data_IF_606046976918
#
_entry.id   IF_606046976918
#
_cell.length_a   1.000
_cell.length_b   1.000
_cell.length_c   1.000
_cell.angle_alpha   90.00
_cell.angle_beta   90.00
_cell.angle_gamma   90.00
#
_symmetry.space_group_name_H-M   'P 1'
#
loop_
_entity.id
_entity.type
_entity.pdbx_description
1 polymer ?
#
# COMPACT_ATOMS: atom_id res chain seq x y z
N UNK A 1 24.90 -5.38 -24.40
CA UNK A 1 25.35 -6.08 -23.65
C UNK A 1 25.65 -5.60 -22.38
N UNK A 2 25.94 -5.88 -21.10
CA UNK A 2 26.72 -5.52 -20.10
C UNK A 2 27.99 -5.87 -20.14
N UNK A 3 29.11 -5.62 -19.21
CA UNK A 3 30.59 -5.83 -19.25
C UNK A 3 30.37 -7.48 -18.30
N UNK A 4 31.09 -8.40 -18.27
CA UNK A 4 31.04 -9.34 -17.80
C UNK A 4 29.78 -10.15 -17.53
N UNK A 5 29.81 -10.64 -16.92
CA UNK A 5 28.77 -12.03 -16.83
C UNK A 5 27.15 -11.55 -16.23
N UNK A 6 27.55 -10.31 -16.24
CA UNK A 6 25.91 -9.84 -15.89
C UNK A 6 25.01 -9.96 -16.90
N UNK A 7 23.59 -10.47 -16.87
CA UNK A 7 22.78 -10.52 -17.59
C UNK A 7 21.35 -9.85 -17.00
N UNK A 8 21.50 -9.15 -15.51
CA UNK A 8 20.18 -8.42 -15.22
C UNK A 8 20.84 -7.67 -13.74
N UNK A 9 20.16 -6.57 -13.64
CA UNK A 9 20.29 -5.93 -12.43
C UNK A 9 19.41 -4.96 -11.69
N UNK A 10 18.82 -5.77 -10.85
CA UNK A 10 17.37 -4.99 -10.04
C UNK A 10 18.22 -4.29 -8.91
N UNK A 11 17.27 -3.65 -8.17
CA UNK A 11 17.27 -2.88 -6.59
C UNK A 11 16.71 -4.11 -5.30
N UNK A 12 17.32 -4.44 -5.05
CA UNK A 12 16.42 -5.16 -3.50
C UNK A 12 15.34 -4.60 -3.04
N UNK A 13 13.97 -5.01 -2.92
CA UNK A 13 13.56 -4.47 -2.04
C UNK A 13 12.06 -3.34 -2.43
N UNK A 14 12.17 -2.75 -3.06
CA UNK A 14 12.45 -1.39 -4.14
C UNK A 14 10.93 -1.40 -4.48
N UNK A 15 10.19 -3.08 -4.89
CA UNK A 15 8.79 -2.54 -5.80
C UNK A 15 7.99 -1.10 -4.94
N UNK A 16 7.28 -0.89 -5.42
CA UNK A 16 6.82 0.52 -5.13
C UNK A 16 7.63 1.84 -4.84
N UNK A 17 8.27 1.60 -4.79
CA UNK A 17 9.64 3.29 -4.90
C UNK A 17 9.83 4.03 -6.24
N UNK A 18 9.11 5.14 -6.20
CA UNK A 18 9.48 5.85 -7.25
C UNK A 18 10.84 6.24 -7.75
N UNK A 19 11.89 5.50 -7.44
CA UNK A 19 13.16 5.75 -7.97
C UNK A 19 13.74 4.34 -7.76
N UNK A 20 13.24 3.20 -7.09
CA UNK A 20 14.04 2.07 -6.84
C UNK A 20 13.70 0.59 -7.86
N UNK A 21 11.58 0.93 -8.14
CA UNK A 21 10.96 -0.14 -8.39
C UNK A 21 11.56 -0.52 -10.05
N UNK A 22 12.84 -0.57 -10.21
CA UNK A 22 13.19 -1.11 -11.94
C UNK A 22 14.39 -1.60 -11.73
N UNK A 23 14.19 -2.57 -12.97
CA UNK A 23 15.31 -3.83 -12.74
C UNK A 23 15.63 -3.29 -14.50
N UNK A 24 17.13 -4.03 -14.79
CA UNK A 24 17.33 -3.97 -16.14
C UNK A 24 17.91 -5.44 -16.73
N UNK A 25 17.43 -5.94 -18.03
CA UNK A 25 17.39 -7.23 -17.82
C UNK A 25 18.44 -7.34 -19.77
N UNK A 26 19.06 -7.97 -19.81
CA UNK A 26 19.56 -8.26 -21.32
C UNK A 26 18.65 -8.92 -21.79
N UNK A 27 18.62 -8.78 -23.02
CA UNK A 27 18.02 -9.91 -23.64
C UNK A 27 19.01 -11.03 -24.74
N UNK A 28 19.88 -11.50 -23.75
CA UNK A 28 20.64 -12.56 -23.73
C UNK A 28 20.72 -14.08 -24.79
N UNK A 29 19.57 -14.36 -25.43
CA UNK A 29 19.30 -15.69 -25.41
C UNK A 29 18.41 -15.72 -26.50
N UNK A 30 18.16 -16.64 -27.53
CA UNK A 30 17.51 -16.69 -28.66
C UNK A 30 16.03 -17.06 -28.07
N UNK A 31 16.26 -18.25 -26.92
CA UNK A 31 15.28 -18.73 -25.74
C UNK A 31 14.49 -17.97 -25.30
N UNK A 32 13.46 -17.33 -25.52
CA UNK A 32 12.30 -15.98 -24.82
C UNK A 32 12.26 -16.84 -23.46
N UNK A 33 12.10 -17.88 -22.85
CA UNK A 33 11.92 -18.66 -21.72
C UNK A 33 13.06 -18.05 -21.14
N UNK A 34 14.14 -18.12 -21.54
CA UNK A 34 15.59 -18.12 -20.63
C UNK A 34 15.74 -16.34 -20.48
N UNK A 35 15.53 -15.82 -21.32
CA UNK A 35 15.35 -14.17 -20.62
C UNK A 35 13.89 -13.77 -19.89
N UNK A 36 13.19 -14.11 -19.99
CA UNK A 36 11.73 -14.40 -18.66
C UNK A 36 12.66 -14.87 -17.55
N UNK A 37 13.15 -15.98 -17.49
CA UNK A 37 13.81 -16.45 -16.09
C UNK A 37 14.90 -15.11 -15.50
N UNK A 38 15.12 -14.50 -16.43
CA UNK A 38 15.74 -13.63 -15.83
C UNK A 38 15.28 -12.68 -15.53
N UNK A 39 14.37 -11.96 -16.18
CA UNK A 39 13.33 -11.04 -15.44
C UNK A 39 12.80 -11.33 -14.32
N UNK A 40 11.99 -12.69 -13.93
CA UNK A 40 12.17 -13.10 -12.81
C UNK A 40 12.91 -13.12 -11.64
N UNK A 41 13.65 -13.48 -12.22
CA UNK A 41 15.25 -12.85 -11.02
C UNK A 41 15.38 -11.54 -10.75
N UNK A 42 15.43 -11.01 -11.46
CA UNK A 42 15.55 -9.31 -11.34
C UNK A 42 14.10 -8.61 -10.52
N UNK A 43 12.62 -8.99 -11.06
CA UNK A 43 11.72 -8.88 -10.35
C UNK A 43 11.83 -9.58 -8.59
N UNK A 44 12.21 -10.92 -8.32
CA UNK A 44 12.84 -10.97 -7.58
C UNK A 44 13.65 -10.47 -6.41
N UNK A 45 14.37 -9.98 -6.87
CA UNK A 45 15.01 -8.60 -6.02
C UNK A 45 14.16 -8.00 -5.76
N UNK A 46 13.50 -7.10 -6.68
CA UNK A 46 12.50 -5.92 -6.37
C UNK A 46 11.45 -6.34 -5.73
N UNK A 47 11.19 -7.72 -5.25
CA UNK A 47 9.96 -8.12 -4.07
C UNK A 47 10.95 -8.48 -2.97
N UNK A 48 12.19 -8.64 -2.38
CA UNK A 48 12.80 -8.97 -1.75
C UNK A 48 13.84 -10.01 -1.64
N UNK A 49 13.17 -11.01 -2.76
CA UNK A 49 14.24 -12.40 -2.56
C UNK A 49 16.06 -12.01 -2.86
N UNK A 50 16.73 -12.62 -2.21
CA UNK A 50 17.85 -12.90 -2.27
C UNK A 50 18.45 -13.41 -3.18
N UNK A 51 19.78 -13.66 -3.56
CA UNK A 51 20.36 -14.87 -3.69
C UNK A 51 20.12 -16.23 -3.32
N UNK A 52 20.00 -17.62 -4.28
CA UNK A 52 20.21 -19.04 -3.25
C UNK A 52 21.14 -19.15 -2.60
N UNK A 53 21.63 -19.93 -1.50
CA UNK A 53 22.76 -20.46 -0.99
C UNK A 53 22.64 -22.02 -1.22
N UNK A 54 23.22 -23.07 -0.75
CA UNK A 54 24.07 -24.19 -0.93
C UNK A 54 22.72 -24.76 -0.51
N UNK A 55 21.96 -24.05 0.79
CA UNK A 55 21.35 -24.57 1.84
C UNK A 55 19.79 -24.72 1.06
N UNK A 56 19.55 -24.04 -0.18
CA UNK A 56 18.31 -23.81 -0.26
C UNK A 56 18.57 -24.63 -1.59
N UNK A 57 16.81 -25.07 -1.71
CA UNK A 57 16.48 -25.98 -2.70
C UNK A 57 15.19 -25.73 -3.71
N UNK A 58 14.83 -25.98 -4.73
CA UNK A 58 13.34 -26.64 -5.71
C UNK A 58 13.30 -27.70 -6.28
N UNK A 59 12.44 -28.09 -7.06
CA UNK A 59 12.29 -29.37 -7.73
C UNK A 59 13.49 -29.56 -8.77
N UNK A 60 13.77 -28.56 -9.09
CA UNK A 60 15.22 -28.81 -10.23
C UNK A 60 16.55 -28.72 -9.68
N UNK A 61 17.47 -28.61 -10.12
CA UNK A 61 19.18 -28.38 -10.15
C UNK A 61 19.49 -27.12 -9.90
N UNK A 62 18.39 -26.10 -10.58
CA UNK A 62 18.68 -24.77 -10.48
C UNK A 62 17.52 -23.90 -10.50
N UNK A 63 17.79 -23.21 -9.49
CA UNK A 63 16.06 -22.00 -9.02
C UNK A 63 16.54 -20.88 -9.61
N UNK A 64 15.64 -20.01 -9.93
CA UNK A 64 15.39 -18.38 -10.32
C UNK A 64 16.16 -17.62 -9.54
N UNK A 65 16.65 -17.70 -8.55
CA UNK A 65 17.38 -16.87 -7.88
C UNK A 65 18.90 -17.49 -7.71
N UNK A 66 19.33 -18.39 -8.02
CA UNK A 66 20.04 -18.92 -8.53
C UNK A 66 21.52 -17.52 -8.91
N UNK A 67 22.59 -16.87 -8.56
CA UNK A 67 23.50 -16.37 -8.64
C UNK A 67 24.35 -16.75 -9.94
N UNK A 68 24.31 -17.59 -10.84
CA UNK A 68 25.24 -17.81 -11.87
C UNK A 68 23.81 -18.55 -13.43
N UNK A 69 24.31 -18.13 -14.01
CA UNK A 69 23.10 -18.33 -15.37
C UNK A 69 23.92 -19.88 -15.65
N UNK A 70 22.82 -20.72 -15.62
CA UNK A 70 23.15 -22.24 -16.57
C UNK A 70 22.68 -22.42 -17.93
N UNK A 71 22.77 -23.42 -18.53
CA UNK A 71 22.37 -23.96 -19.28
C UNK A 71 20.93 -24.71 -19.27
N UNK A 72 20.40 -25.21 -18.06
CA UNK A 72 19.10 -25.54 -17.39
C UNK A 72 18.52 -24.02 -17.09
N UNK A 73 17.18 -23.99 -17.80
CA UNK A 73 16.54 -22.36 -17.39
C UNK A 73 15.39 -22.90 -16.60
N UNK A 74 15.60 -22.22 -15.40
CA UNK A 74 15.01 -22.14 -13.88
C UNK A 74 12.95 -21.39 -14.23
N UNK A 75 12.73 -22.75 -13.55
CA UNK A 75 11.48 -22.22 -13.74
C UNK A 75 10.71 -21.68 -12.43
N UNK A 76 11.68 -22.39 -10.98
CA UNK A 76 10.71 -22.39 -10.12
C UNK A 76 11.95 -21.61 -8.74
N UNK A 77 11.16 -20.90 -8.13
CA UNK A 77 11.90 -20.35 -7.31
C UNK A 77 11.98 -21.18 -5.54
N UNK A 78 13.15 -21.06 -5.26
CA UNK A 78 13.66 -21.73 -3.96
C UNK A 78 12.67 -21.74 -2.73
N UNK A 79 12.49 -23.30 -1.71
CA UNK A 79 12.24 -22.42 -0.21
C UNK A 79 12.65 -21.39 0.20
N UNK A 80 13.96 -20.91 0.11
CA UNK A 80 14.71 -19.62 0.63
C UNK A 80 14.23 -18.13 0.01
N UNK A 81 13.55 -18.58 -1.48
CA UNK A 81 13.19 -17.04 -2.26
C UNK A 81 11.90 -16.69 -1.78
N UNK A 82 10.81 -18.18 -1.47
CA UNK A 82 9.51 -17.90 -0.73
C UNK A 82 9.88 -17.42 0.69
N UNK A 83 10.61 -17.65 1.29
CA UNK A 83 10.35 -17.25 2.97
C UNK A 83 11.06 -15.97 2.82
N UNK A 84 12.11 -15.28 1.65
CA UNK A 84 12.57 -14.21 1.40
C UNK A 84 11.24 -13.24 1.76
N UNK A 85 10.60 -13.14 0.42
CA UNK A 85 9.48 -13.08 -0.34
C UNK A 85 8.46 -12.58 0.78
N UNK A 86 7.86 -13.55 1.62
CA UNK A 86 6.70 -13.72 2.84
C UNK A 86 7.80 -12.80 3.95
N UNK A 87 8.46 -12.75 4.44
CA UNK A 87 9.04 -11.66 4.91
C UNK A 87 9.36 -10.37 4.84
N UNK A 88 9.59 -9.75 3.62
CA UNK A 88 9.57 -8.84 3.12
C UNK A 88 7.88 -8.08 3.24
N UNK A 89 6.66 -9.28 2.12
CA UNK A 89 5.73 -8.95 2.60
C UNK A 89 4.97 -8.64 3.51
N UNK A 90 5.13 -9.63 5.01
CA UNK A 90 4.92 -9.21 6.29
C UNK A 90 5.71 -7.20 7.05
N UNK A 91 7.01 -7.26 6.55
CA UNK A 91 7.63 -6.24 7.20
C UNK A 91 7.39 -5.00 6.43
N UNK A 92 6.61 -4.84 4.96
CA UNK A 92 6.75 -3.52 4.60
C UNK A 92 5.20 -3.43 4.15
N UNK A 93 4.56 -4.65 3.29
CA UNK A 93 3.53 -4.63 3.19
C UNK A 93 2.79 -3.39 1.73
N UNK A 94 3.80 -3.97 0.67
CA UNK A 94 3.58 -2.70 -0.90
C UNK A 94 2.50 -1.99 -1.14
N UNK A 95 2.08 -1.10 -0.56
CA UNK A 95 0.78 -0.66 -1.00
C UNK A 95 0.50 -0.57 -2.49
N UNK A 96 1.54 -0.40 -3.61
CA UNK A 96 1.08 -0.69 -4.62
C UNK A 96 0.67 -2.29 -5.50
N UNK A 97 0.79 -2.69 -4.34
CA UNK A 97 0.55 -4.26 -5.24
C UNK A 97 -0.97 -4.76 -4.89
N UNK A 98 -1.62 -3.90 -4.00
CA UNK A 98 -2.86 -4.43 -3.77
C UNK A 98 -3.90 -4.19 -4.53
N UNK A 99 -3.82 -3.30 -5.44
CA UNK A 99 -4.77 -3.24 -6.49
C UNK A 99 -4.47 -4.01 -7.84
N UNK A 100 -5.44 -4.79 -8.21
CA UNK A 100 -5.63 -5.39 -9.30
C UNK A 100 -5.56 -4.28 -10.38
N UNK A 101 -5.10 -4.35 -11.95
CA UNK A 101 -5.11 -3.32 -13.10
C UNK A 101 -6.65 -3.99 -13.49
N UNK A 102 -7.05 -2.43 -14.36
CA UNK A 102 -8.05 -2.63 -14.25
C UNK A 102 -7.88 -3.33 -16.27
N UNK A 103 -8.84 -3.73 -16.64
CA UNK A 103 -9.11 -5.18 -17.85
C UNK A 103 -8.68 -4.47 -19.15
N UNK A 104 -9.23 -3.05 -19.05
CA UNK A 104 -8.77 -2.16 -20.22
C UNK A 104 -7.36 -2.08 -20.64
N UNK A 105 -6.40 -1.54 -19.60
CA UNK A 105 -4.79 -1.35 -19.39
C UNK A 105 -4.00 -2.43 -19.62
N UNK A 106 -4.41 -4.23 -19.45
CA UNK A 106 -3.78 -5.05 -20.22
C UNK A 106 -3.24 -5.00 -21.82
N UNK A 107 -2.08 -4.22 -22.24
CA UNK A 107 -2.05 -4.46 -23.31
C UNK A 107 -1.83 -6.35 -23.75
N UNK A 108 -1.54 -6.99 -23.21
CA UNK A 108 -1.26 -8.00 -23.67
C UNK A 108 -2.54 -8.99 -24.62
N UNK A 109 -2.00 -9.79 -25.63
CA UNK A 109 -3.08 -10.51 -25.88
C UNK A 109 -3.78 -11.38 -25.03
N UNK A 110 -5.22 -11.62 -24.97
CA UNK A 110 -5.48 -12.36 -23.81
C UNK A 110 -5.58 -13.94 -23.83
N UNK A 111 -4.88 -14.58 -22.92
CA UNK A 111 -4.84 -16.53 -22.85
C UNK A 111 -5.04 -16.50 -21.81
N UNK A 112 -6.42 -17.38 -22.28
CA UNK A 112 -7.38 -18.24 -21.38
C UNK A 112 -6.53 -19.18 -20.27
N UNK A 113 -6.24 -19.66 -19.24
CA UNK A 113 -5.96 -20.24 -18.60
C UNK A 113 -4.27 -19.68 -17.86
N UNK A 114 -4.14 -18.43 -18.05
CA UNK A 114 -3.08 -17.87 -16.80
C UNK A 114 -3.64 -17.76 -15.54
N UNK A 115 -4.65 -17.64 -15.14
CA UNK A 115 -5.24 -17.15 -13.94
C UNK A 115 -5.74 -16.20 -13.82
N UNK A 116 -5.49 -15.00 -15.08
CA UNK A 116 -5.97 -14.09 -15.26
C UNK A 116 -7.39 -13.37 -16.00
N UNK A 117 -7.94 -13.25 -15.62
CA UNK A 117 -9.36 -13.02 -16.18
C UNK A 117 -8.97 -11.78 -17.54
N UNK A 118 -9.17 -11.91 -18.59
CA UNK A 118 -8.40 -10.82 -19.50
C UNK A 118 -9.79 -10.74 -20.80
N UNK A 119 -9.88 -9.64 -21.20
CA UNK A 119 -11.24 -9.58 -22.35
C UNK A 119 -11.01 -10.27 -23.08
N UNK A 120 -12.79 -11.13 -22.83
CA UNK A 120 -13.25 -12.09 -23.97
C UNK A 120 -13.54 -12.93 -22.80
N UNK A 121 -13.02 -13.17 -21.59
CA UNK A 121 -13.02 -14.09 -20.88
C UNK A 121 -13.84 -13.57 -19.65
N UNK A 122 -15.00 -14.92 -19.13
CA UNK A 122 -15.50 -14.89 -17.87
C UNK A 122 -15.31 -15.04 -16.61
N UNK A 123 -13.78 -16.00 -16.80
CA UNK A 123 -13.59 -16.54 -15.80
C UNK A 123 -11.88 -17.12 -16.17
N UNK A 124 -10.81 -17.42 -15.13
CA UNK A 124 -10.11 -17.72 -15.36
C UNK A 124 -9.04 -18.70 -13.80
N UNK A 125 -9.02 -19.57 -14.08
CA UNK A 125 -9.01 -20.60 -12.91
C UNK A 125 -7.15 -21.38 -13.63
N UNK A 126 -6.65 -21.15 -14.24
CA UNK A 126 -5.57 -21.34 -15.08
C UNK A 126 -5.49 -23.15 -15.57
N UNK A 127 -4.81 -23.25 -15.47
CA UNK A 127 -4.68 -25.06 -16.86
C UNK A 127 -5.52 -25.39 -16.34
N UNK A 128 -6.25 -26.66 -17.48
CA UNK A 128 -6.94 -27.57 -16.89
C UNK A 128 -6.43 -28.68 -15.44
N UNK A 129 -4.91 -28.67 -15.68
CA UNK A 129 -4.40 -29.93 -14.38
C UNK A 129 -4.23 -29.04 -13.37
N UNK A 130 -4.52 -27.58 -13.35
CA UNK A 130 -4.62 -26.79 -12.05
C UNK A 130 -5.79 -26.38 -11.48
N UNK A 131 -6.83 -26.16 -12.30
CA UNK A 131 -7.94 -25.76 -11.98
C UNK A 131 -9.04 -26.26 -11.32
N UNK A 132 -9.58 -26.30 -10.02
CA UNK A 132 -10.17 -26.79 -9.02
C UNK A 132 -11.56 -26.13 -8.81
N UNK A 133 -11.61 -25.05 -9.69
CA UNK A 133 -12.98 -24.02 -9.53
C UNK A 133 -13.78 -24.47 -10.45
N UNK A 134 -14.78 -25.30 -9.60
CA UNK A 134 -16.15 -26.13 -10.71
C UNK A 134 -17.14 -25.17 -11.72
N UNK A 135 -16.65 -23.58 -11.14
CA UNK A 135 -17.65 -22.44 -11.53
C UNK A 135 -16.75 -21.88 -12.82
N UNK A 136 -15.85 -22.67 -13.10
CA UNK A 136 -14.93 -22.09 -14.51
C UNK A 136 -14.65 -23.16 -15.31
N UNK A 137 -14.98 -22.96 -16.69
CA UNK A 137 -14.09 -24.04 -17.22
C UNK A 137 -12.96 -23.86 -17.88
N UNK A 138 -11.84 -24.41 -17.26
CA UNK A 138 -10.65 -24.17 -17.91
C UNK A 138 -10.17 -23.96 -19.01
N UNK A 139 -10.99 -24.64 -20.01
CA UNK A 139 -10.58 -25.40 -21.93
C UNK A 139 -10.74 -23.88 -22.17
N UNK A 140 -12.01 -22.86 -21.41
CA UNK A 140 -12.98 -22.07 -22.84
C UNK A 140 -12.60 -21.08 -22.14
N UNK A 141 -12.54 -20.57 -20.47
CA UNK A 141 -12.21 -19.64 -19.88
C UNK A 141 -13.87 -18.56 -19.64
N UNK A 142 -14.95 -19.66 -19.77
CA UNK A 142 -16.14 -19.59 -19.62
C UNK A 142 -16.96 -19.75 -18.40
N UNK A 143 -18.17 -19.61 -17.72
CA UNK A 143 -18.92 -19.85 -16.83
C UNK A 143 -19.49 -20.96 -17.27
N UNK A 144 -19.27 -21.91 -16.26
CA UNK A 144 -20.17 -23.57 -16.34
C UNK A 144 -21.44 -23.21 -16.17
N UNK A 145 -21.76 -23.72 -16.96
CA UNK A 145 -23.79 -23.51 -16.68
C UNK A 145 -24.30 -23.65 -15.24
N UNK A 146 -25.23 -22.71 -15.12
CA UNK A 146 -25.81 -22.05 -13.57
C UNK A 146 -24.60 -21.35 -12.47
N UNK A 147 -24.11 -21.07 -13.11
CA UNK A 147 -22.62 -19.78 -12.58
C UNK A 147 -23.26 -18.76 -12.47
N UNK A 148 -23.08 -17.95 -11.90
CA UNK A 148 -23.18 -16.40 -11.98
C UNK A 148 -21.61 -15.85 -12.03
N UNK A 149 -20.93 -16.43 -11.40
CA UNK A 149 -19.48 -16.05 -10.74
C UNK A 149 -18.63 -17.22 -10.45
N UNK A 150 -17.20 -16.85 -11.28
CA UNK A 150 -16.28 -18.06 -10.40
C UNK A 150 -15.12 -17.51 -9.52
N UNK A 151 -14.45 -16.43 -9.64
CA UNK A 151 -13.92 -15.96 -8.49
C UNK A 151 -14.26 -14.40 -8.09
N UNK A 152 -13.65 -13.82 -7.06
CA UNK A 152 -13.52 -12.88 -6.53
C UNK A 152 -14.19 -12.69 -4.84
N UNK A 153 -14.52 -12.34 -4.13
CA UNK A 153 -14.51 -12.04 -2.82
C UNK A 153 -16.15 -11.75 -2.19
N UNK A 154 -16.80 -12.00 -3.55
CA UNK A 154 -18.18 -11.59 -3.62
C UNK A 154 -19.06 -12.61 -4.27
N UNK A 155 -17.91 -13.94 -4.46
CA UNK A 155 -18.41 -14.76 -5.23
C UNK A 155 -18.47 -16.05 -4.26
N UNK A 156 -19.52 -16.94 -4.00
CA UNK A 156 -19.92 -18.17 -3.09
C UNK A 156 -20.91 -19.05 -3.91
N UNK A 157 -20.24 -20.31 -3.94
CA UNK A 157 -21.19 -21.51 -4.31
C UNK A 157 -21.33 -21.03 -6.08
N UNK A 158 -20.60 -20.28 -6.56
CA UNK A 158 -20.58 -19.73 -7.85
C UNK A 158 -21.84 -19.15 -7.92
N UNK A 159 -22.19 -18.05 -6.77
CA UNK A 159 -23.32 -17.44 -7.01
C UNK A 159 -22.89 -16.19 -6.76
N UNK A 160 -23.55 -14.83 -6.55
CA UNK A 160 -23.01 -13.28 -6.07
C UNK A 160 -23.56 -13.99 -4.96
N UNK A 161 -22.76 -13.24 -3.85
CA UNK A 161 -23.19 -13.51 -2.17
C UNK A 161 -24.05 -12.42 -1.93
N UNK A 162 -25.19 -12.62 -1.08
CA UNK A 162 -25.95 -11.66 -0.90
C UNK A 162 -25.70 -9.86 -0.57
N UNK A 163 -26.26 -8.91 -1.28
CA UNK A 163 -25.90 -7.67 -1.22
C UNK A 163 -25.56 -7.36 1.14
N UNK A 164 -25.17 -6.86 1.06
CA UNK A 164 -24.78 -6.34 2.76
C UNK A 164 -23.85 -7.24 3.07
N UNK A 165 -23.52 -8.78 2.24
CA UNK A 165 -22.46 -9.73 2.68
C UNK A 165 -20.96 -8.52 3.03
N UNK A 166 -20.19 -8.80 3.75
CA UNK A 166 -18.91 -8.17 3.97
C UNK A 166 -17.78 -9.07 3.25
N UNK A 167 -17.12 -8.17 2.22
CA UNK A 167 -16.05 -8.95 1.44
C UNK A 167 -15.05 -8.57 2.04
N UNK A 168 -14.64 -7.07 2.74
CA UNK A 168 -13.89 -6.65 3.29
C UNK A 168 -13.91 -5.77 5.07
N UNK A 169 -13.57 -6.68 5.75
CA UNK A 169 -13.34 -6.12 7.00
C UNK A 169 -12.53 -4.57 7.16
N UNK A 170 -13.32 -3.78 8.04
CA UNK A 170 -12.91 -2.64 8.66
C UNK A 170 -11.00 -2.60 9.07
N UNK A 171 -9.99 -2.66 8.75
CA UNK A 171 -8.97 -2.42 9.41
C UNK A 171 -8.50 -1.38 10.31
N UNK A 172 -8.96 -0.40 10.62
CA UNK A 172 -8.99 0.62 11.71
C UNK A 172 -9.81 1.76 11.62
N UNK A 173 -9.85 2.53 12.62
CA UNK A 173 -10.53 3.22 13.12
C UNK A 173 -10.98 4.52 11.76
N UNK A 174 -9.96 4.73 10.48
CA UNK A 174 -10.07 5.90 9.73
C UNK A 174 -10.64 4.81 8.09
N UNK A 175 -11.15 3.38 8.65
CA UNK A 175 -11.36 2.61 7.34
C UNK A 175 -13.11 2.24 7.56
N UNK A 176 -13.63 2.09 6.27
CA UNK A 176 -15.00 1.39 6.68
C UNK A 176 -14.81 -0.11 5.92
N UNK A 177 -16.09 -1.04 5.99
CA UNK A 177 -16.21 -1.94 5.42
C UNK A 177 -16.95 -2.15 4.10
N UNK A 178 -16.38 -2.81 3.14
CA UNK A 178 -17.10 -3.07 1.89
C UNK A 178 -18.13 -4.11 1.96
N UNK A 179 -18.80 -4.22 1.12
CA UNK A 179 -20.07 -5.54 1.10
C UNK A 179 -20.25 -4.93 -0.05
N UNK A 180 -20.66 -6.57 -0.34
CA UNK A 180 -21.21 -7.12 -1.68
C UNK A 180 -22.57 -6.13 -1.82
N UNK A 181 -22.42 -6.21 -3.72
CA UNK A 181 -23.59 -5.05 -4.28
C UNK A 181 -24.58 -6.25 -4.40
N UNK A 182 -24.43 -7.87 -4.46
CA UNK A 182 -25.21 -9.15 -4.64
C UNK A 182 -25.62 -8.98 -6.54
N UNK A 183 -25.08 -8.50 -6.89
CA UNK A 183 -24.60 -8.42 -8.60
C UNK A 183 -23.70 -8.56 -9.36
N UNK A 184 -22.39 -8.35 -8.29
CA UNK A 184 -21.00 -8.44 -8.74
C UNK A 184 -20.17 -9.65 -8.25
N UNK A 185 -19.19 -10.02 -8.59
CA UNK A 185 -18.82 -10.73 -7.98
C UNK A 185 -17.21 -10.36 -7.13
N UNK A 186 -16.51 -8.95 -7.92
CA UNK A 186 -15.48 -8.95 -7.11
C UNK A 186 -16.41 -7.62 -5.85
N UNK A 187 -15.71 -7.23 -4.96
CA UNK A 187 -15.92 -6.54 -3.59
C UNK A 187 -16.04 -4.95 -4.32
N UNK A 188 -16.55 -4.21 -3.82
CA UNK A 188 -16.61 -2.77 -4.28
C UNK A 188 -15.05 -2.08 -3.81
N UNK A 189 -14.75 -0.92 -4.50
CA UNK A 189 -13.67 -0.39 -4.40
C UNK A 189 -13.72 0.15 -2.92
N UNK A 190 -12.54 -0.09 -2.81
CA UNK A 190 -12.50 0.40 -0.69
C UNK A 190 -12.67 1.92 -0.45
N UNK A 191 -13.07 1.66 0.19
CA UNK A 191 -13.33 2.89 0.76
C UNK A 191 -13.52 3.55 2.33
N UNK A 192 -12.77 4.78 2.84
CA UNK A 192 -12.58 5.20 4.24
C UNK A 192 -13.27 5.97 4.44
N UNK A 193 -13.26 6.51 5.64
CA UNK A 193 -14.10 7.41 6.66
C UNK A 193 -13.79 8.54 5.82
N UNK A 194 -14.71 9.63 6.15
CA UNK A 194 -14.94 11.08 5.72
C UNK A 194 -13.28 11.75 6.15
N UNK A 195 -12.46 12.85 5.41
CA UNK A 195 -11.58 13.24 6.30
C UNK A 195 -11.91 14.17 7.21
N UNK A 196 -11.64 14.45 8.10
CA UNK A 196 -11.97 14.37 9.72
C UNK A 196 -12.45 13.98 10.88
N UNK A 197 -13.32 12.98 10.25
CA UNK A 197 -13.56 12.16 11.23
C UNK A 197 -12.47 11.94 11.88
N UNK A 198 -13.20 11.58 14.05
CA UNK A 198 -12.09 11.55 14.69
C UNK A 198 -11.78 10.07 15.14
N UNK A 199 -10.20 9.94 15.15
CA UNK A 199 -9.62 8.66 15.29
C UNK A 199 -8.68 8.90 16.28
N UNK A 200 -8.13 7.23 16.58
CA UNK A 200 -6.85 6.86 17.34
C UNK A 200 -7.38 7.60 19.28
N UNK A 201 -8.86 7.08 19.24
CA UNK A 201 -9.91 7.75 20.72
C UNK A 201 -9.43 9.16 21.00
N UNK A 202 -9.48 10.23 20.08
CA UNK A 202 -9.42 11.40 19.76
C UNK A 202 -8.93 11.92 19.29
N UNK A 203 -7.46 11.44 19.65
CA UNK A 203 -5.97 12.43 19.33
C UNK A 203 -6.26 12.84 18.03
N UNK A 204 -6.29 12.39 17.28
CA UNK A 204 -6.35 12.27 15.51
C UNK A 204 -7.82 12.67 14.90
N UNK A 205 -7.64 12.91 13.58
CA UNK A 205 -8.40 13.39 12.48
C UNK A 205 -8.64 12.44 11.82
N UNK A 206 -9.12 11.44 10.90
CA UNK A 206 -8.59 10.51 9.58
C UNK A 206 -8.59 11.85 8.52
N UNK A 207 -7.33 11.31 7.75
CA UNK A 207 -7.24 12.16 6.36
C UNK A 207 -6.58 10.74 5.43
N UNK A 208 -6.89 11.27 4.33
CA UNK A 208 -7.00 10.28 3.33
C UNK A 208 -7.03 8.84 3.93
N UNK A 209 -8.05 8.25 4.01
CA UNK A 209 -7.70 6.49 4.73
C UNK A 209 -6.71 6.59 6.07
N UNK A 210 -6.10 7.66 6.65
CA UNK A 210 -4.91 7.40 7.92
C UNK A 210 -5.31 8.13 8.97
N UNK A 211 -5.27 7.69 9.85
CA UNK A 211 -4.87 8.90 11.06
C UNK A 211 -3.57 8.93 11.25
N UNK A 212 -3.14 10.26 11.16
CA UNK A 212 -1.81 11.21 11.38
C UNK A 212 -1.47 11.67 12.54
N UNK A 213 -1.08 10.97 12.86
CA UNK A 213 -0.68 11.49 14.89
C UNK A 213 0.98 11.74 14.71
N UNK A 214 1.34 12.97 15.53
CA UNK A 214 2.72 12.97 15.30
C UNK A 214 3.48 11.79 16.30
N UNK A 215 2.96 11.15 17.25
CA UNK A 215 3.13 10.06 18.25
C UNK A 215 3.23 8.84 17.03
N UNK A 216 2.33 8.48 15.77
CA UNK A 216 2.35 7.25 15.37
C UNK A 216 3.20 7.98 13.91
N UNK A 217 3.85 8.61 13.63
CA UNK A 217 5.06 9.19 12.89
C UNK A 217 6.24 8.59 13.72
N UNK A 218 6.26 9.44 14.89
CA UNK A 218 7.29 9.16 15.71
C UNK A 218 7.99 7.73 15.68
N UNK A 219 6.95 6.86 15.99
CA UNK A 219 7.04 5.51 15.75
C UNK A 219 7.39 4.88 14.61
N UNK A 220 6.76 5.24 13.43
CA UNK A 220 7.23 4.69 12.40
C UNK A 220 8.86 5.07 11.83
N UNK A 221 9.21 6.71 12.35
CA UNK A 221 10.43 7.36 12.06
C UNK A 221 11.78 6.66 12.80
N UNK A 222 11.37 5.84 14.38
CA UNK A 222 12.82 5.60 15.19
C UNK A 222 11.31 4.67 15.88
N UNK A 223 11.26 3.82 15.89
CA UNK A 223 10.47 2.55 16.47
C UNK A 223 9.69 2.39 17.36
N UNK A 224 8.95 1.16 17.71
CA UNK A 224 7.93 1.50 18.75
C UNK A 224 7.52 2.13 20.38
N UNK A 225 9.16 2.15 20.27
CA UNK A 225 9.24 3.15 21.93
C UNK A 225 9.36 4.74 21.48
N UNK A 226 9.39 5.13 20.35
CA UNK A 226 9.73 6.41 20.31
C UNK A 226 8.17 6.91 20.65
N UNK A 227 8.33 8.22 20.86
CA UNK A 227 7.43 9.45 21.70
C UNK A 227 7.84 10.64 20.89
N UNK A 228 5.93 11.28 20.69
CA UNK A 228 6.21 12.49 20.66
C UNK A 228 6.96 13.66 21.63
N UNK A 229 7.40 14.28 20.52
CA UNK A 229 8.81 15.58 22.07
C UNK A 229 7.88 16.58 22.25
N UNK A 230 7.98 17.06 23.18
CA UNK A 230 7.96 18.28 23.88
C UNK A 230 7.91 19.49 23.13
N UNK A 231 6.93 19.78 23.97
CA UNK A 231 6.81 21.59 22.70
C UNK A 231 7.73 22.44 22.80
N UNK A 232 8.72 22.43 23.56
CA UNK A 232 9.91 22.78 23.88
C UNK A 232 10.83 22.71 22.52
N UNK A 233 11.16 21.58 21.51
CA UNK A 233 11.93 20.95 20.92
C UNK A 233 11.59 21.76 19.31
N UNK A 234 10.10 21.45 19.45
CA UNK A 234 9.62 22.49 17.97
C UNK A 234 9.83 23.53 18.31
N UNK A 235 10.11 24.25 19.02
CA UNK A 235 11.16 25.74 18.94
C UNK A 235 12.33 26.15 18.00
N UNK A 236 12.59 24.38 18.06
CA UNK A 236 13.28 24.74 16.80
C UNK A 236 12.96 25.00 14.92
N UNK A 237 11.66 24.75 14.94
CA UNK A 237 11.32 24.78 13.65
C UNK A 237 10.68 26.56 13.03
N UNK A 238 11.09 27.50 14.52
CA UNK A 238 10.87 28.49 14.66
C UNK A 238 11.93 29.08 13.44
N UNK A 239 13.41 28.73 13.80
CA UNK A 239 14.30 29.10 13.29
C UNK A 239 14.99 28.99 11.43
N UNK A 240 14.11 28.44 11.26
CA UNK A 240 14.39 28.14 9.05
C UNK A 240 15.99 27.22 9.03
N UNK A 241 16.11 26.44 9.73
CA UNK A 241 17.13 25.18 9.83
C UNK A 241 16.74 24.02 8.78
N UNK A 242 17.59 23.63 7.90
CA UNK A 242 17.18 22.67 7.39
C UNK A 242 16.72 21.10 7.88
N UNK A 243 17.11 21.49 8.97
CA UNK A 243 16.57 20.44 9.93
C UNK A 243 15.50 20.97 11.01
N UNK A 244 14.87 22.13 10.92
CA UNK A 244 13.65 23.23 11.76
C UNK A 244 12.82 23.79 11.01
N UNK A 245 11.82 23.46 10.11
CA UNK A 245 10.93 24.76 9.21
C UNK A 245 9.89 24.08 8.99
N UNK A 246 9.04 24.75 8.51
CA UNK A 246 7.69 24.55 7.78
C UNK A 246 7.51 24.33 6.32
N UNK A 247 7.82 25.24 5.78
CA UNK A 247 8.25 25.47 4.46
C UNK A 247 9.60 25.21 3.30
N UNK A 248 9.44 24.38 2.31
CA UNK A 248 10.37 24.86 1.77
C UNK A 248 10.52 25.69 0.03
N UNK A 249 10.74 26.43 -0.12
CA UNK A 249 10.07 27.45 -1.18
C UNK A 249 11.65 27.61 -2.19
N UNK A 250 11.98 27.07 -3.30
CA UNK A 250 12.83 27.45 -4.07
C UNK A 250 13.85 27.12 -3.36
N UNK A 251 14.45 25.86 -2.54
CA UNK A 251 15.46 25.92 -1.86
C UNK A 251 15.73 26.20 -0.86
N UNK A 252 14.87 27.62 -0.42
CA UNK A 252 15.31 28.05 0.75
C UNK A 252 14.58 27.60 1.77
N UNK A 253 14.45 27.31 3.31
CA UNK A 253 13.92 26.79 4.71
C UNK A 253 13.41 27.80 5.12
N UNK A 254 11.86 27.78 5.34
CA UNK A 254 11.16 29.23 5.84
C UNK A 254 10.78 28.83 7.09
N UNK A 255 11.29 29.59 7.92
CA UNK A 255 10.71 29.51 9.78
C UNK A 255 9.20 29.63 9.73
N UNK A 256 8.88 28.87 10.97
CA UNK A 256 7.67 28.84 11.25
C UNK A 256 7.34 29.93 12.09
N UNK A 257 6.22 30.73 11.78
CA UNK A 257 5.51 31.17 12.45
C UNK A 257 4.89 30.14 14.03
N UNK A 258 5.11 31.20 15.12
CA UNK A 258 5.05 30.41 16.72
C UNK A 258 3.34 29.46 16.81
N UNK A 259 2.62 29.98 16.11
CA UNK A 259 1.32 28.96 16.00
C UNK A 259 1.46 27.77 14.98
N UNK A 260 2.35 28.06 14.12
CA UNK A 260 2.44 26.71 13.14
C UNK A 260 3.50 25.61 13.25
N UNK A 261 4.62 26.14 14.90
CA UNK A 261 5.50 25.42 14.95
C UNK A 261 5.36 23.63 14.81
N UNK A 262 4.52 23.16 14.95
CA UNK A 262 3.23 22.15 15.37
C UNK A 262 3.21 21.15 14.05
N UNK A 263 3.67 21.86 13.27
CA UNK A 263 3.14 21.52 11.73
C UNK A 263 4.64 21.41 10.76
N UNK A 264 5.55 22.00 11.46
CA UNK A 264 6.74 21.92 10.67
C UNK A 264 7.88 20.52 10.84
N UNK A 265 8.64 20.29 11.39
CA UNK A 265 9.51 19.30 11.20
C UNK A 265 9.16 18.72 12.65
N UNK A 266 9.05 17.29 12.41
CA UNK A 266 8.61 16.00 13.50
C UNK A 266 10.08 15.99 14.73
N UNK A 267 9.59 15.90 15.79
CA UNK A 267 10.92 15.88 16.99
C UNK A 267 9.96 14.61 17.67
N UNK A 268 10.78 13.42 18.04
CA UNK A 268 10.51 12.42 18.48
C UNK A 268 11.51 12.23 19.79
N UNK A 269 11.15 11.56 20.87
CA UNK A 269 11.79 11.11 22.15
C UNK A 269 12.26 9.24 21.89
N UNK A 270 13.06 8.81 22.75
CA UNK A 270 13.40 7.25 22.80
C UNK A 270 13.43 6.51 21.74
N UNK A 271 12.96 5.74 21.12
CA UNK A 271 13.43 4.36 20.26
C UNK A 271 14.49 4.30 20.05
N UNK A 272 15.06 3.59 18.78
CA UNK A 272 16.53 3.54 17.87
C UNK A 272 16.78 4.81 17.86
N UNK A 273 18.59 4.39 17.83
CA UNK A 273 19.40 5.49 17.84
C UNK A 273 19.27 6.47 16.65
N UNK A 274 18.66 5.53 15.27
CA UNK A 274 19.19 6.11 13.97
C UNK A 274 17.35 5.99 13.14
N UNK A 275 17.25 6.86 12.32
CA UNK A 275 15.82 7.04 11.96
C UNK A 275 15.85 6.16 10.80
N UNK A 276 14.45 5.20 10.63
CA UNK A 276 14.52 4.16 9.59
C UNK A 276 14.83 5.06 8.11
N UNK A 277 14.30 6.33 8.25
CA UNK A 277 14.73 7.06 6.76
C UNK A 277 15.37 8.28 7.27
N UNK A 278 16.32 8.59 6.49
CA UNK A 278 17.73 9.90 6.37
C UNK A 278 18.45 9.74 7.10
N UNK A 279 18.79 11.54 8.11
CA UNK A 279 19.62 11.59 8.61
C UNK A 279 19.65 11.83 9.86
N UNK A 280 20.03 11.48 10.67
CA UNK A 280 19.47 11.93 12.37
C UNK A 280 20.18 13.67 12.54
N UNK A 281 19.22 13.94 13.52
CA UNK A 281 19.89 15.12 14.14
C UNK A 281 19.43 15.55 15.18
N UNK A 282 20.51 15.60 16.92
CA UNK A 282 20.13 15.59 17.71
C UNK A 282 20.00 16.79 18.28
N UNK A 283 18.78 17.42 19.43
CA UNK A 283 18.66 18.26 20.05
C UNK A 283 18.12 18.09 21.31
N UNK A 284 19.40 18.64 22.03
CA UNK A 284 19.24 18.20 23.32
C UNK A 284 18.92 16.48 23.66
N UNK A 285 17.24 16.24 24.32
CA UNK A 285 16.84 14.76 24.35
C UNK A 285 15.98 14.28 23.22
N UNK A 286 15.83 15.54 22.13
CA UNK A 286 14.77 15.38 21.25
C UNK A 286 15.67 14.64 19.70
N UNK A 287 15.52 14.35 19.10
CA UNK A 287 15.76 13.32 17.80
C UNK A 287 14.50 14.16 16.68
N UNK A 288 15.24 14.44 15.59
CA UNK A 288 14.57 14.45 14.49
C UNK A 288 15.31 13.61 12.83
N UNK A 289 14.51 13.15 12.03
CA UNK A 289 15.25 13.08 10.61
C UNK A 289 15.12 14.28 9.41
N UNK A 290 15.75 14.42 9.08
CA UNK A 290 16.52 15.10 7.62
C UNK A 290 16.79 14.21 6.42
N UNK A 291 16.62 14.74 4.97
CA UNK A 291 17.26 14.63 3.87
C UNK A 291 17.90 15.68 3.60
N UNK A 292 19.26 15.22 2.38
CA UNK A 292 19.63 16.62 1.55
C UNK A 292 19.01 16.65 0.26
N UNK A 293 17.96 15.18 -0.52
CA UNK A 293 17.70 15.07 -1.62
C UNK A 293 16.08 15.18 -1.39
N UNK A 294 15.42 15.47 0.24
CA UNK A 294 13.82 15.43 -0.14
C UNK A 294 13.22 15.91 0.92
N UNK A 295 12.35 15.83 1.54
CA UNK A 295 11.20 15.91 2.77
C UNK A 295 10.87 14.80 3.59
N UNK A 296 12.34 14.35 4.28
CA UNK A 296 11.90 13.45 5.53
C UNK A 296 11.62 13.90 6.64
N UNK A 297 10.87 13.43 6.85
CA UNK A 297 10.60 14.14 8.94
C UNK A 297 9.59 15.02 9.23
N UNK A 298 9.01 15.97 7.84
CA UNK A 298 8.01 16.54 8.26
C UNK A 298 6.74 15.82 8.77
N UNK A 299 6.15 16.95 9.90
CA UNK A 299 4.78 16.30 10.46
C UNK A 299 3.61 16.47 9.10
N UNK A 300 3.15 15.11 8.79
CA UNK A 300 2.22 14.91 7.86
C UNK A 300 1.02 15.65 8.32
N UNK A 301 0.19 16.19 6.99
CA UNK A 301 -0.75 17.02 6.73
C UNK A 301 -2.05 16.39 7.23
N UNK A 302 -2.95 17.06 8.01
CA UNK A 302 -4.25 16.49 8.51
C UNK A 302 -4.10 16.66 10.13
N UNK A 303 -2.34 16.12 10.56
CA UNK A 303 -2.14 15.83 11.73
C UNK A 303 -2.60 16.87 13.31
N UNK A 304 -3.12 16.11 13.70
CA UNK A 304 -4.14 17.75 15.46
C UNK A 304 -2.86 18.38 15.41
N UNK A 305 -2.87 19.44 15.29
CA UNK A 305 -1.79 20.69 15.96
C UNK A 305 -2.36 21.69 17.27
N UNK A 306 -3.89 21.53 17.23
CA UNK A 306 -4.61 21.99 18.52
C UNK A 306 -5.78 21.43 18.17
N UNK A 307 -6.95 21.94 19.11
CA UNK A 307 -8.53 21.95 19.05
C UNK A 307 -9.33 22.75 18.27
N UNK A 308 -9.38 21.38 17.35
CA UNK A 308 -10.53 21.92 15.72
C UNK A 308 -9.43 22.09 14.77
N UNK A 309 -8.13 22.13 15.14
CA UNK A 309 -6.87 22.28 14.11
C UNK A 309 -6.32 21.09 13.43
N UNK A 310 -5.92 21.65 12.54
CA UNK A 310 -4.75 20.45 11.73
C UNK A 310 -4.02 21.40 11.06
N UNK A 311 -2.40 20.31 10.41
CA UNK A 311 -1.47 20.94 10.08
C UNK A 311 -2.04 20.88 8.37
N UNK A 312 -1.58 21.84 7.61
CA UNK A 312 -1.91 21.80 6.44
C UNK A 312 -0.79 22.73 5.48
N UNK A 313 0.68 21.98 4.58
CA UNK A 313 1.20 22.83 3.87
C UNK A 313 2.12 23.48 5.02
N UNK A 314 2.48 22.75 5.91
CA UNK A 314 3.18 23.83 7.17
C UNK A 314 2.42 24.63 7.61
N UNK A 315 1.43 24.96 8.01
CA UNK A 315 0.59 25.81 8.69
C UNK A 315 -0.88 25.10 9.88
N UNK A 316 -1.18 25.65 10.80
CA UNK A 316 -2.06 24.56 11.59
C UNK A 316 -3.33 25.89 11.66
N UNK A 317 -4.28 25.50 11.11
CA UNK A 317 -5.39 26.18 10.43
C UNK A 317 -6.63 25.07 11.12
N UNK A 318 -7.45 25.36 10.81
CA UNK A 318 -9.18 25.22 10.70
C UNK A 318 -9.64 23.71 10.54
N UNK A 319 -9.71 22.83 10.97
CA UNK A 319 -9.57 21.19 10.62
C UNK A 319 -11.20 21.71 9.16
N UNK A 320 -12.23 22.11 9.66
CA UNK A 320 -13.22 22.96 8.64
C UNK A 320 -12.68 22.99 6.98
N UNK A 321 -11.95 23.86 7.39
CA UNK A 321 -11.21 24.79 5.94
C UNK A 321 -10.84 23.72 4.76
N UNK A 322 -9.97 22.84 6.05
CA UNK A 322 -9.06 21.74 4.96
C UNK A 322 -10.11 20.72 4.60
N UNK A 323 -10.81 20.19 5.40
CA UNK A 323 -11.72 19.03 5.30
C UNK A 323 -12.63 18.80 4.78
N UNK A 324 -13.44 20.20 4.97
CA UNK A 324 -14.72 20.41 4.27
C UNK A 324 -15.78 19.30 4.43
N UNK A 325 -16.03 18.58 5.17
CA UNK A 325 -16.64 17.61 5.38
C UNK A 325 -17.94 17.74 6.46
N UNK A 326 -18.23 19.11 7.54
CA UNK A 326 -19.20 19.00 8.35
C UNK A 326 -20.85 18.22 8.05
N UNK A 327 -20.97 17.67 9.02
CA UNK A 327 -21.96 16.97 8.73
C UNK A 327 -22.64 16.23 7.87
N UNK A 328 -21.35 15.58 7.28
CA UNK A 328 -21.65 14.63 5.75
C UNK A 328 -22.27 13.42 6.15
N UNK A 329 -22.28 12.74 7.25
CA UNK A 329 -22.90 11.58 7.86
C UNK A 329 -23.92 11.58 8.56
N UNK A 330 -24.45 12.86 8.78
CA UNK A 330 -25.94 13.13 9.13
C UNK A 330 -26.74 13.80 7.78
N UNK A 331 -26.11 13.53 6.63
CA UNK A 331 -27.44 13.71 5.16
C UNK A 331 -27.18 12.60 4.82
N UNK A 332 -26.76 11.16 5.37
CA UNK A 332 -27.30 9.89 5.09
C UNK A 332 -28.57 9.08 5.87
N UNK A 333 -28.92 8.81 4.81
CA UNK A 333 -30.29 7.90 5.63
C UNK A 333 -29.99 6.49 6.01
N UNK A 334 -31.00 6.30 6.66
CA UNK A 334 -30.79 5.08 7.34
C UNK A 334 -29.54 4.60 7.79
N UNK A 335 -29.11 3.01 7.59
CA UNK A 335 -27.52 3.07 9.07
C UNK A 335 -26.62 3.02 8.13
N UNK A 336 -26.24 4.35 7.68
CA UNK A 336 -25.46 4.56 6.51
C UNK A 336 -24.62 5.82 7.08
N UNK A 337 -23.57 6.12 6.91
CA UNK A 337 -21.84 6.55 7.08
C UNK A 337 -21.37 7.41 5.70
N UNK A 338 -20.84 8.59 5.56
CA UNK A 338 -20.38 9.36 4.88
C UNK A 338 -18.64 8.64 4.36
N UNK A 339 -18.57 8.49 3.57
CA UNK A 339 -17.13 8.39 3.15
C UNK A 339 -16.19 9.28 2.42
N UNK A 340 -14.94 8.80 2.11
CA UNK A 340 -13.97 10.04 2.01
C UNK A 340 -14.53 10.81 0.35
N UNK A 341 -15.28 10.04 -0.14
CA UNK A 341 -16.14 10.52 -1.83
C UNK A 341 -17.25 11.72 -1.31
N UNK A 342 -17.66 11.71 -0.40
CA UNK A 342 -18.69 12.62 0.27
C UNK A 342 -20.03 11.44 -0.10
N UNK A 343 -20.17 10.53 -0.32
CA UNK A 343 -21.07 9.70 -0.87
C UNK A 343 -21.46 8.72 0.59
N UNK A 344 -22.75 7.96 0.48
CA UNK A 344 -23.04 7.40 1.87
C UNK A 344 -23.35 5.70 1.70
N UNK A 345 -22.66 5.42 2.27
CA UNK A 345 -22.17 3.91 2.50
C UNK A 345 -22.92 2.96 3.73
N UNK A 346 -23.47 2.09 3.75
CA UNK A 346 -24.11 1.37 4.42
C UNK A 346 -22.92 1.02 5.50
N UNK A 347 -23.70 0.95 6.31
CA UNK A 347 -22.79 0.21 7.75
C UNK A 347 -22.77 -0.99 7.52
N UNK A 348 -21.92 -1.82 8.56
CA UNK A 348 -21.20 -2.83 8.31
C UNK A 348 -22.88 -3.73 8.98
N UNK A 349 -23.16 -5.21 7.99
CA UNK A 349 -24.80 -5.65 8.94
C UNK A 349 -25.73 -4.98 7.80
N UNK A 350 -25.73 -4.26 7.16
CA UNK A 350 -26.81 -3.04 6.48
C UNK A 350 -26.65 -3.05 4.77
N UNK A 351 -27.63 -3.50 4.15
CA UNK A 351 -27.58 -3.86 2.54
C UNK A 351 -28.12 -2.43 2.09
N UNK A 352 -27.37 -2.01 0.72
CA UNK A 352 -27.55 -0.88 -0.26
C UNK A 352 -29.07 -1.12 -0.79
N UNK A 353 -29.54 -0.33 -1.38
CA UNK A 353 -29.28 0.91 -1.43
C UNK A 353 -29.50 1.97 -0.51
N UNK A 354 -30.67 1.98 0.72
CA UNK A 354 -31.39 2.73 1.12
C UNK A 354 -30.64 2.66 3.01
N UNK A 355 -30.12 1.02 2.73
CA UNK A 355 -29.58 0.70 4.14
C UNK A 355 -30.37 0.50 5.35
N UNK A 356 -31.55 0.53 5.53
CA UNK A 356 -32.63 0.13 5.89
C UNK A 356 -33.03 -1.15 6.51
N UNK A 357 -32.50 -1.85 5.38
CA UNK A 357 -32.94 -3.56 5.61
C UNK A 357 -31.33 -4.34 6.33
N UNK A 358 -31.53 -5.14 7.74
CA UNK A 358 -30.39 -6.24 7.66
C UNK A 358 -30.21 -6.98 6.75
N UNK A 359 -28.95 -7.22 6.53
CA UNK A 359 -28.23 -8.12 5.41
C UNK A 359 -28.17 -9.35 6.13
#
# INVERSE_FOLDING_TARGET
DFEGTTIGLAFLKSICSDLYSAGIIQDHNRNEIAVAATMAHEMGHNLGMSHDTEACACGDDVCIMTDTVSYVVPKEFSSCSLQSFEKFLLADMPPCLTNVPELSSIVAPPSCGNGFVEKGEECDCGTPEECTNECCDPETCKLSSGAACADGDCCENCQYKKSGSVCRAVQHDCDLAEMCTGSSPSCPEDRFRVNGHPCGHGEGYCYMGTCPTRQGQCKAAFGPEATDAPASCYRTNEKGLYYGYCRKEKGTHLPCKKKDKMCGKLFCCGGWDMPRNGNLVTIDSCKASFSRQGEVGMILDGTKCGNGMVCSRGECVQAEEVFRSTNCSAKCSGHAVCDHKLQCQCEEGWAPPNCDSSS
#
